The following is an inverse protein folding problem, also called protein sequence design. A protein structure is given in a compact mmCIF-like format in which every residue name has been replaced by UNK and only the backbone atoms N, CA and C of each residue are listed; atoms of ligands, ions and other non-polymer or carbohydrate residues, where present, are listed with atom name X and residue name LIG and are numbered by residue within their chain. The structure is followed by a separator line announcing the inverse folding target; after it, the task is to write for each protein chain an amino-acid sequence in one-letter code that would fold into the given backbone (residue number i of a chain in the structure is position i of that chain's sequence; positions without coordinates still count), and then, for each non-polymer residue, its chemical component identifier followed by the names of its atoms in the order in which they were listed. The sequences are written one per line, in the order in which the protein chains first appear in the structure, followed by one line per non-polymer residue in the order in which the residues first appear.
data_IF_316651591033
#
_entry.id   IF_316651591033
#
_cell.length_a   1.000
_cell.length_b   1.000
_cell.length_c   1.000
_cell.angle_alpha   90.00
_cell.angle_beta   90.00
_cell.angle_gamma   90.00
#
_symmetry.space_group_name_H-M   'P 1'
#
loop_
_entity.id
_entity.type
_entity.pdbx_description
1 polymer ?
#
# COMPACT_ATOMS: atom_id res chain seq x y z
N UNK A 1 2.99 -2.42 22.07
CA UNK A 1 3.63 -2.46 20.65
C UNK A 1 3.58 -3.97 19.67
N UNK A 2 3.37 -4.75 20.30
CA UNK A 2 3.24 -5.90 18.93
C UNK A 2 1.43 -5.94 18.74
N UNK A 3 0.75 -5.21 19.13
CA UNK A 3 -1.04 -5.21 18.95
C UNK A 3 -0.43 -3.85 17.89
N UNK A 4 0.17 -3.08 17.93
CA UNK A 4 -0.12 -1.51 17.29
C UNK A 4 0.61 -1.94 15.52
N UNK A 5 1.39 -3.11 15.95
CA UNK A 5 2.50 -3.48 14.71
C UNK A 5 1.53 -4.10 13.71
N UNK A 6 0.53 -4.99 14.56
CA UNK A 6 0.14 -6.26 13.84
C UNK A 6 -1.63 -4.87 13.06
N UNK A 7 -2.07 -4.27 14.23
CA UNK A 7 -2.95 -3.40 13.57
C UNK A 7 -2.59 -2.22 12.48
N UNK A 8 -1.55 -2.13 12.55
CA UNK A 8 -0.71 -1.03 11.14
C UNK A 8 -0.52 -1.90 10.02
N UNK A 9 0.06 -3.01 10.10
CA UNK A 9 0.08 -4.27 9.37
C UNK A 9 -1.01 -4.90 8.55
N UNK A 10 -1.90 -5.01 9.35
CA UNK A 10 -3.36 -4.97 8.66
C UNK A 10 -4.24 -4.03 7.74
N UNK A 11 -3.70 -2.22 8.37
CA UNK A 11 -4.57 -1.17 7.43
C UNK A 11 -3.80 -0.93 6.61
N UNK A 12 -2.21 -1.37 6.20
CA UNK A 12 -1.25 -1.34 5.12
C UNK A 12 -2.01 -2.18 3.97
N UNK A 13 -1.94 -3.70 4.67
CA UNK A 13 -2.74 -5.03 3.62
C UNK A 13 -4.00 -4.48 2.88
N UNK A 14 -5.18 -3.37 4.10
CA UNK A 14 -6.21 -3.25 3.67
C UNK A 14 -6.59 -2.10 3.16
N UNK A 15 -5.66 -1.01 2.66
CA UNK A 15 -4.99 -0.15 1.85
C UNK A 15 -4.56 -0.50 0.89
N UNK A 16 -3.57 -1.39 0.55
CA UNK A 16 -2.95 -1.76 -0.59
C UNK A 16 -3.93 -2.39 -1.71
N UNK A 17 -5.02 -3.45 -1.04
CA UNK A 17 -5.83 -3.98 -2.16
C UNK A 17 -7.15 -2.64 -2.54
N UNK A 18 -7.62 -1.60 -1.37
CA UNK A 18 -8.33 -0.71 -2.23
C UNK A 18 -7.42 0.37 -3.09
N UNK A 19 -6.68 0.49 -2.86
CA UNK A 19 -5.31 0.92 -4.46
C UNK A 19 -5.10 0.14 -5.46
N UNK A 20 -5.11 -1.20 -5.23
CA UNK A 20 -5.34 -1.81 -6.51
C UNK A 20 -6.91 -2.18 -7.11
N UNK A 21 -7.61 -1.95 -6.49
CA UNK A 21 -9.05 -1.46 -6.67
C UNK A 21 -9.30 -0.45 -7.68
N UNK A 22 -8.61 0.89 -6.49
CA UNK A 22 -8.83 2.00 -7.58
C UNK A 22 -8.73 2.08 -9.13
N UNK A 23 -6.94 1.38 -8.91
CA UNK A 23 -6.57 1.15 -10.19
C UNK A 23 -6.89 0.48 -10.73
N UNK A 24 -7.73 -0.64 -10.61
CA UNK A 24 -8.56 -1.10 -11.64
C UNK A 24 -9.71 -0.47 -12.47
N UNK A 25 -10.46 0.65 -11.66
CA UNK A 25 -11.08 1.25 -11.84
C UNK A 25 -10.98 2.69 -12.76
N UNK A 26 -9.62 2.28 -13.00
CA UNK A 26 -9.24 3.69 -14.42
C UNK A 26 -9.24 4.82 -13.18
N UNK A 27 -8.94 5.02 -11.66
CA UNK A 27 -8.31 5.97 -10.51
C UNK A 27 -7.21 5.62 -10.59
N UNK A 28 -6.09 5.89 -11.43
CA UNK A 28 -5.04 5.69 -11.29
C UNK A 28 -4.21 6.85 -10.37
N UNK A 29 -4.18 8.18 -10.54
CA UNK A 29 -4.03 9.30 -9.33
C UNK A 29 -4.37 8.91 -8.29
N UNK A 30 -5.60 8.94 -8.15
CA UNK A 30 -6.38 8.36 -6.24
C UNK A 30 -5.29 7.00 -5.62
N UNK A 31 -5.01 6.16 -6.89
CA UNK A 31 -4.47 4.92 -6.17
C UNK A 31 -2.85 5.11 -5.96
N UNK A 32 -2.22 5.80 -6.78
CA UNK A 32 -0.93 6.62 -6.53
C UNK A 32 -0.54 7.31 -5.89
N UNK A 33 -1.71 8.07 -4.95
CA UNK A 33 -1.11 8.76 -3.78
C UNK A 33 -1.42 8.07 -2.75
N UNK A 34 -2.93 7.10 -2.66
CA UNK A 34 -2.71 5.95 -1.32
C UNK A 34 -1.73 5.01 -1.29
N UNK A 35 -0.87 4.80 -2.53
CA UNK A 35 0.15 4.07 -2.21
C UNK A 35 1.49 4.71 -1.69
N UNK A 36 1.70 6.04 -1.98
CA UNK A 36 2.56 6.91 -1.83
C UNK A 36 2.78 6.58 -0.03
N UNK A 37 1.14 7.16 0.30
CA UNK A 37 1.09 7.45 2.03
C UNK A 37 1.65 6.01 2.47
N UNK A 38 0.93 4.38 1.93
CA UNK A 38 0.98 3.08 2.48
C UNK A 38 2.88 3.24 2.79
N UNK A 39 3.20 3.61 1.82
CA UNK A 39 4.28 3.18 1.41
C UNK A 39 5.45 4.25 2.95
N UNK A 40 5.33 5.46 2.78
CA UNK A 40 6.21 5.98 3.84
C UNK A 40 5.91 5.45 5.56
N UNK A 41 4.41 4.89 5.68
CA UNK A 41 4.00 4.39 7.26
C UNK A 41 4.44 2.75 7.00
N UNK A 42 4.51 2.41 5.80
CA UNK A 42 5.16 0.48 5.65
C UNK A 42 6.80 0.91 6.44
N UNK A 43 7.50 2.29 5.72
CA UNK A 43 8.94 1.96 5.83
C UNK A 43 9.24 2.95 7.37
N UNK A 44 8.19 3.66 8.15
CA UNK A 44 8.77 3.75 9.26
C UNK A 44 8.52 3.14 10.23
N UNK A 45 7.35 2.21 10.00
CA UNK A 45 7.30 1.25 10.78
C UNK A 45 8.28 -0.63 10.65
N UNK A 46 9.00 -0.26 9.50
CA UNK A 46 10.25 -1.36 8.99
C UNK A 46 9.48 -2.54 8.58
N UNK A 47 8.08 -2.15 7.72
CA UNK A 47 7.36 -3.33 7.19
C UNK A 47 7.22 -3.09 5.91
N UNK A 48 8.12 -2.54 4.88
CA UNK A 48 8.39 -2.26 3.71
C UNK A 48 8.73 -3.34 2.75
N UNK A 49 10.05 -4.18 4.01
CA UNK A 49 10.31 -5.22 2.92
C UNK A 49 9.32 -6.41 2.82
N UNK A 50 8.61 -6.60 3.38
CA UNK A 50 7.36 -7.38 3.62
C UNK A 50 6.42 -7.09 3.00
N UNK A 51 5.94 -6.10 2.51
CA UNK A 51 5.03 -5.97 1.61
C UNK A 51 5.51 -5.41 0.05
N UNK A 52 6.92 -5.71 -0.06
CA UNK A 52 7.25 -4.49 -1.53
C UNK A 52 6.86 -5.77 -2.58
N UNK A 53 6.78 -6.70 -2.45
CA UNK A 53 6.22 -7.32 -3.64
C UNK A 53 4.31 -6.62 -3.74
N UNK A 54 3.68 -6.78 -2.96
CA UNK A 54 1.99 -6.26 -3.07
C UNK A 54 2.31 -4.45 -3.78
N UNK A 55 2.90 -3.22 -3.30
CA UNK A 55 3.53 -2.08 -3.79
C UNK A 55 3.86 -2.38 -5.13
N UNK A 56 4.77 -3.25 -5.30
CA UNK A 56 5.24 -2.98 -7.01
C UNK A 56 4.15 -3.81 -8.06
N UNK A 57 2.87 -4.38 -7.34
CA UNK A 57 2.26 -5.03 -7.90
C UNK A 57 1.11 -3.56 -8.31
N UNK A 58 0.43 -3.25 -7.38
CA UNK A 58 0.04 -1.74 -7.70
C UNK A 58 0.68 -0.96 -8.36
N UNK A 59 2.04 -0.52 -8.41
CA UNK A 59 2.49 0.41 -8.91
C UNK A 59 2.57 -0.25 -10.80
N UNK A 60 2.97 -1.51 -10.84
CA UNK A 60 2.31 -1.70 -12.35
C UNK A 60 1.22 -1.48 -12.98
N UNK A 61 0.26 -1.56 -11.97
CA UNK A 61 -1.00 -0.93 -12.65
C UNK A 61 -1.51 0.31 -12.61
N UNK A 62 -0.77 1.26 -12.13
CA UNK A 62 -1.16 2.77 -12.04
C UNK A 62 0.05 3.12 -12.92
N UNK A 63 0.86 2.53 -13.62
CA UNK A 63 2.06 3.09 -14.39
C UNK A 63 2.73 3.86 -13.87
N UNK A 64 3.26 3.83 -12.57
CA UNK A 64 4.24 4.30 -11.48
C UNK A 64 5.38 3.92 -11.51
#
# INVERSE_FOLDING_TARGET
MAEELVETAKQIVVGIRQAEELARQGKAEEAKKSIKELKKTAKEKGLYKSYASLFRKVERLIGA
#
